data_IF_169672284623
#
_entry.id   IF_169672284623
#
_cell.length_a   1.000
_cell.length_b   1.000
_cell.length_c   1.000
_cell.angle_alpha   90.00
_cell.angle_beta   90.00
_cell.angle_gamma   90.00
#
_symmetry.space_group_name_H-M   'P 1'
#
loop_
_entity.id
_entity.type
_entity.pdbx_description
1 polymer ?
#
# COMPACT_ATOMS: atom_id res chain seq x y z
N UNK A 1 5.88 -28.94 -32.86
CA UNK A 1 4.92 -28.27 -32.08
C UNK A 1 5.53 -27.36 -30.28
N UNK A 2 5.84 -26.46 -30.78
CA UNK A 2 6.34 -25.76 -29.55
C UNK A 2 5.49 -24.63 -29.52
N UNK A 3 4.39 -24.49 -28.51
CA UNK A 3 3.89 -23.38 -28.21
C UNK A 3 5.02 -22.12 -27.46
N UNK A 4 4.76 -21.13 -28.32
CA UNK A 4 5.43 -20.13 -27.92
C UNK A 4 4.02 -19.23 -26.97
N UNK A 5 4.16 -19.23 -25.43
CA UNK A 5 3.43 -18.60 -24.31
C UNK A 5 4.02 -17.14 -24.54
N UNK A 6 3.08 -16.62 -25.33
CA UNK A 6 3.54 -15.03 -25.52
C UNK A 6 2.96 -14.49 -23.81
N UNK A 7 4.36 -14.05 -23.37
CA UNK A 7 4.88 -13.47 -21.61
C UNK A 7 4.47 -11.98 -22.41
N UNK A 8 2.71 -11.80 -21.49
CA UNK A 8 2.71 -10.97 -21.43
C UNK A 8 3.13 -9.89 -20.82
N UNK A 9 4.05 -8.98 -21.05
CA UNK A 9 4.70 -8.14 -20.11
C UNK A 9 3.55 -7.61 -19.65
N UNK A 10 2.94 -7.48 -18.13
CA UNK A 10 2.06 -6.52 -18.10
C UNK A 10 2.91 -4.94 -17.62
N UNK A 11 2.81 -4.40 -18.44
CA UNK A 11 3.63 -3.34 -18.01
C UNK A 11 2.42 -2.43 -17.78
N UNK A 12 2.28 -2.60 -16.53
CA UNK A 12 1.62 -1.68 -15.69
C UNK A 12 2.15 -0.11 -15.80
N UNK A 13 1.74 0.21 -16.69
CA UNK A 13 2.16 1.89 -17.04
C UNK A 13 2.18 2.58 -15.50
N UNK A 14 3.22 3.05 -14.58
CA UNK A 14 3.09 3.35 -13.54
C UNK A 14 2.57 4.50 -13.43
N UNK A 15 1.38 4.92 -13.47
CA UNK A 15 0.55 5.87 -13.72
C UNK A 15 1.21 6.92 -12.23
N UNK A 16 1.21 7.93 -12.48
CA UNK A 16 2.09 9.12 -11.60
C UNK A 16 1.38 9.37 -10.59
N UNK A 17 1.57 9.49 -9.24
CA UNK A 17 0.48 9.78 -8.47
C UNK A 17 -0.27 10.88 -8.54
N UNK A 18 -1.47 10.97 -7.60
CA UNK A 18 -2.74 12.63 -8.36
C UNK A 18 -1.58 13.18 -7.37
N UNK A 19 -1.86 14.54 -8.00
CA UNK A 19 -0.89 16.07 -7.51
C UNK A 19 -1.24 15.95 -5.98
N UNK A 20 -2.30 15.68 -5.10
CA UNK A 20 -2.51 15.32 -3.66
C UNK A 20 -1.69 14.46 -2.89
N UNK A 21 -1.25 13.31 -3.55
CA UNK A 21 -0.72 12.23 -3.35
C UNK A 21 0.83 12.93 -2.94
N UNK A 22 1.04 13.61 -4.21
CA UNK A 22 2.62 14.47 -4.40
C UNK A 22 2.29 15.05 -3.18
N UNK A 23 2.04 15.85 -2.99
CA UNK A 23 1.93 16.68 -1.81
C UNK A 23 2.00 16.37 -0.31
N UNK A 24 0.81 15.08 -0.21
CA UNK A 24 1.11 14.35 1.19
C UNK A 24 2.66 13.85 1.43
N UNK A 25 3.09 13.33 -0.39
CA UNK A 25 4.54 13.02 0.12
C UNK A 25 5.89 13.89 0.30
N UNK A 26 5.23 15.31 0.28
CA UNK A 26 6.87 15.93 -0.11
C UNK A 26 7.33 16.02 1.33
N UNK A 27 8.88 16.39 1.60
CA UNK A 27 9.69 16.54 2.85
C UNK A 27 9.10 17.50 3.82
N UNK A 28 8.41 18.55 2.95
CA UNK A 28 8.15 19.86 3.85
C UNK A 28 6.69 19.63 4.46
N UNK A 29 5.93 18.44 3.98
CA UNK A 29 4.05 18.24 4.21
C UNK A 29 4.32 16.98 5.01
N UNK A 30 4.31 17.21 6.63
CA UNK A 30 4.60 16.26 7.70
C UNK A 30 2.65 15.80 7.69
N UNK A 31 2.36 15.20 6.99
CA UNK A 31 0.67 14.80 7.08
C UNK A 31 0.03 13.76 8.39
N UNK A 32 -0.17 14.15 9.89
CA UNK A 32 -0.85 12.70 10.04
C UNK A 32 -2.41 12.89 10.41
N UNK A 33 -2.82 11.86 10.16
CA UNK A 33 -4.74 11.99 10.22
C UNK A 33 -5.02 11.13 12.13
N UNK A 34 -5.11 11.74 12.73
CA UNK A 34 -5.31 11.30 13.96
C UNK A 34 -6.87 11.19 14.23
N UNK A 35 -7.96 9.99 14.36
CA UNK A 35 -8.72 9.83 15.03
C UNK A 35 -9.57 9.52 16.48
N UNK A 36 -10.34 9.77 17.27
CA UNK A 36 -10.59 9.91 18.44
C UNK A 36 -12.17 9.12 17.85
N UNK A 37 -12.32 7.76 18.37
CA UNK A 37 -13.62 7.31 18.66
C UNK A 37 -14.33 7.03 19.73
N UNK A 38 -15.23 7.76 20.40
CA UNK A 38 -15.72 7.63 21.76
C UNK A 38 -16.82 6.20 21.36
N UNK A 39 -16.60 5.34 22.48
CA UNK A 39 -17.60 3.74 23.16
C UNK A 39 -17.83 3.98 23.92
N UNK A 40 -19.53 3.74 24.25
CA UNK A 40 -20.04 3.70 25.67
C UNK A 40 -19.68 2.57 26.46
N UNK A 41 -19.79 1.74 26.03
CA UNK A 41 -19.17 0.51 26.40
C UNK A 41 -17.24 0.76 26.71
N UNK A 42 -16.67 -0.29 27.59
CA UNK A 42 -15.81 -0.76 28.10
C UNK A 42 -15.03 -1.54 26.99
N UNK A 43 -14.03 -0.51 26.42
CA UNK A 43 -12.99 -1.29 24.98
C UNK A 43 -12.18 -2.47 25.67
N UNK A 44 -12.27 -3.30 24.50
CA UNK A 44 -11.28 -4.70 24.85
C UNK A 44 -10.47 -4.44 23.60
N UNK A 45 -8.67 -3.99 24.17
CA UNK A 45 -7.63 -3.59 23.54
C UNK A 45 -7.60 -5.00 22.19
N UNK A 46 -7.56 -5.91 23.35
CA UNK A 46 -7.05 -7.56 22.45
C UNK A 46 -7.80 -7.64 21.03
N UNK A 47 -9.54 -7.28 21.26
CA UNK A 47 -10.32 -7.25 20.32
C UNK A 47 -10.32 -6.82 19.53
N UNK A 48 -9.77 -5.38 19.71
CA UNK A 48 -9.68 -4.31 18.91
C UNK A 48 -8.49 -4.26 17.91
N UNK A 49 -7.96 -4.94 18.53
CA UNK A 49 -6.14 -4.86 17.82
C UNK A 49 -6.59 -6.23 16.53
N UNK A 50 -7.16 -7.17 17.23
CA UNK A 50 -7.27 -8.02 16.31
C UNK A 50 -8.46 -7.91 14.83
N UNK A 51 -9.48 -7.24 15.88
CA UNK A 51 -10.31 -6.80 14.71
C UNK A 51 -9.66 -5.81 13.72
N UNK A 52 -8.86 -5.12 13.96
CA UNK A 52 -7.93 -4.25 12.80
C UNK A 52 -6.52 -4.91 12.03
N UNK A 53 -6.36 -5.94 12.37
CA UNK A 53 -5.60 -7.38 11.81
C UNK A 53 -6.52 -7.89 10.61
N UNK A 54 -7.76 -8.02 11.47
CA UNK A 54 -8.27 -9.24 10.10
C UNK A 54 -9.03 -7.78 9.22
N UNK A 55 -9.15 -6.71 9.46
CA UNK A 55 -9.75 -5.35 8.55
C UNK A 55 -8.71 -4.31 7.99
N UNK A 56 -8.22 -3.54 8.24
CA UNK A 56 -7.62 -2.39 7.67
C UNK A 56 -6.06 -3.15 6.97
N UNK A 57 -5.66 -4.11 8.47
CA UNK A 57 -4.02 -4.47 7.07
C UNK A 57 -4.34 -5.08 6.33
N UNK A 58 -5.49 -5.79 5.92
CA UNK A 58 -5.57 -6.37 4.75
C UNK A 58 -5.86 -5.58 3.62
N UNK A 59 -6.53 -4.53 3.91
CA UNK A 59 -6.94 -3.37 3.06
C UNK A 59 -6.23 -2.67 2.11
N UNK A 60 -5.74 -2.87 0.45
CA UNK A 60 -5.33 -1.97 -0.11
C UNK A 60 -4.65 -0.65 0.24
N UNK A 61 -5.70 0.00 0.20
CA UNK A 61 -5.79 1.35 1.09
C UNK A 61 -4.77 1.42 2.05
N UNK A 62 -4.36 0.54 3.56
CA UNK A 62 -3.83 0.42 3.97
C UNK A 62 -2.70 -0.37 4.56
N UNK A 63 -2.42 -1.07 3.48
CA UNK A 63 -1.21 -1.58 3.34
C UNK A 63 -0.18 -1.26 2.24
N UNK A 64 -0.64 -0.40 1.38
CA UNK A 64 0.35 -0.16 0.28
C UNK A 64 1.94 0.65 0.39
N UNK A 65 2.95 -0.24 -0.22
CA UNK A 65 4.28 0.50 0.19
C UNK A 65 4.75 1.60 -0.42
N UNK A 66 4.97 2.63 -0.35
CA UNK A 66 5.64 3.30 -0.87
C UNK A 66 7.40 3.00 -1.01
N UNK A 67 7.17 3.06 -2.46
CA UNK A 67 8.22 2.46 -3.38
C UNK A 67 9.25 3.99 -3.84
N UNK A 68 10.31 4.52 -3.90
CA UNK A 68 10.72 5.10 -4.11
C UNK A 68 11.92 4.74 -5.49
N UNK A 69 11.43 4.67 -6.85
CA UNK A 69 12.68 4.11 -7.75
C UNK A 69 12.92 5.08 -8.90
N UNK A 70 14.33 5.50 -8.06
CA UNK A 70 15.16 6.39 -8.41
C UNK A 70 14.59 7.74 -9.58
N UNK A 71 13.45 8.14 -9.51
CA UNK A 71 12.89 9.37 -9.83
C UNK A 71 11.14 9.65 -9.81
N UNK A 72 10.56 7.69 -9.69
CA UNK A 72 9.06 7.94 -9.53
C UNK A 72 9.00 7.28 -8.54
N UNK A 73 7.80 7.74 -7.46
CA UNK A 73 7.20 7.29 -6.59
C UNK A 73 6.06 6.66 -6.75
N UNK A 74 5.67 4.91 -6.45
CA UNK A 74 4.73 4.51 -7.12
C UNK A 74 4.08 3.91 -5.17
N UNK A 75 2.75 3.60 -5.21
CA UNK A 75 2.34 2.68 -4.09
C UNK A 75 2.26 1.77 -4.32
N UNK A 76 2.33 0.07 -3.98
CA UNK A 76 2.26 -0.92 -4.37
C UNK A 76 1.78 -2.10 -3.63
N UNK A 77 1.25 -2.94 -3.73
CA UNK A 77 0.60 -3.63 -2.93
C UNK A 77 1.76 -4.87 -2.50
N UNK A 78 1.70 -5.23 -1.19
CA UNK A 78 2.88 -5.82 -0.50
C UNK A 78 2.95 -7.39 -1.17
N UNK A 79 2.04 -7.88 -1.79
CA UNK A 79 2.19 -8.95 -2.83
C UNK A 79 3.21 -9.01 -4.31
N UNK A 80 2.93 -7.69 -4.61
CA UNK A 80 3.58 -7.49 -5.81
C UNK A 80 5.44 -7.10 -5.00
N UNK A 81 5.52 -6.90 -4.25
CA UNK A 81 6.57 -6.72 -3.90
C UNK A 81 7.83 -7.64 -3.43
N UNK A 82 7.40 -8.90 -2.72
CA UNK A 82 8.46 -9.21 -2.15
C UNK A 82 8.21 -10.93 -3.58
N UNK A 83 7.29 -10.44 -4.40
CA UNK A 83 8.24 -11.42 -5.97
C UNK A 83 8.84 -11.04 -6.91
N UNK A 84 9.01 -9.29 -6.72
CA UNK A 84 10.29 -8.95 -7.09
C UNK A 84 11.76 -9.07 -6.30
N UNK A 85 11.65 -8.97 -4.76
CA UNK A 85 12.73 -8.92 -4.05
C UNK A 85 13.44 -10.39 -4.23
N UNK A 86 12.53 -11.29 -4.67
CA UNK A 86 13.39 -12.76 -4.65
C UNK A 86 13.71 -13.16 -5.84
N UNK A 87 13.63 -12.36 -7.11
CA UNK A 87 14.18 -12.77 -8.22
C UNK A 87 14.86 -11.85 -8.45
N UNK A 88 16.38 -11.37 -7.86
CA UNK A 88 17.69 -10.88 -7.86
C UNK A 88 18.60 -11.98 -7.45
#
# INVERSE_FOLDING_TARGET
MGGETNTVRETAEEEPLSPCSQLFNSPDFNCAIIVTMGCKVKGNPSAIIDGLKHTLVNHPRFSSIFVSLNTHVVYTHKVKVKQNYRRK
#
